data_IF_082929128971
#
_entry.id   IF_082929128971
#
_cell.length_a   1.000
_cell.length_b   1.000
_cell.length_c   1.000
_cell.angle_alpha   90.00
_cell.angle_beta   90.00
_cell.angle_gamma   90.00
#
_symmetry.space_group_name_H-M   'P 1'
#
loop_
_entity.id
_entity.type
_entity.pdbx_description
1 polymer ?
#
# COMPACT_ATOMS: atom_id res chain seq x y z
N UNK A 1 -79.23 46.40 23.62
CA UNK A 1 -78.47 46.69 24.14
C UNK A 1 -77.85 45.88 24.92
N UNK A 2 -78.83 44.82 26.16
CA UNK A 2 -78.02 43.95 27.43
C UNK A 2 -77.27 43.40 26.57
N UNK A 3 -77.85 42.16 25.50
CA UNK A 3 -77.34 41.28 24.88
C UNK A 3 -75.60 41.18 23.82
N UNK A 4 -75.73 42.45 23.82
CA UNK A 4 -74.23 42.99 22.98
C UNK A 4 -73.73 43.81 24.13
N UNK A 5 -73.85 44.10 25.17
CA UNK A 5 -72.61 44.42 26.29
C UNK A 5 -72.51 42.95 27.14
N UNK A 6 -73.16 41.92 27.15
CA UNK A 6 -72.79 40.39 27.78
C UNK A 6 -71.88 39.68 27.12
N UNK A 7 -72.04 39.85 25.43
CA UNK A 7 -71.11 39.02 24.70
C UNK A 7 -69.65 39.71 24.44
N UNK A 8 -69.57 41.49 24.63
CA UNK A 8 -68.33 42.39 24.59
C UNK A 8 -67.34 41.54 25.96
N UNK A 9 -68.31 41.84 27.21
CA UNK A 9 -67.71 41.30 28.32
C UNK A 9 -66.83 39.97 28.31
N UNK A 10 -68.21 38.65 27.94
CA UNK A 10 -66.78 37.34 27.36
C UNK A 10 -65.56 37.66 27.12
N UNK A 11 -65.68 38.11 25.59
CA UNK A 11 -64.78 38.33 24.74
C UNK A 11 -63.56 39.15 25.31
N UNK A 12 -63.56 40.04 26.24
CA UNK A 12 -62.74 40.36 27.20
C UNK A 12 -62.00 39.43 27.99
N UNK A 13 -62.85 38.95 28.96
CA UNK A 13 -62.89 38.01 29.76
C UNK A 13 -61.68 36.82 29.29
N UNK A 14 -62.17 36.13 27.73
CA UNK A 14 -61.25 35.07 27.20
C UNK A 14 -60.08 35.88 26.78
N UNK A 15 -59.74 36.96 26.00
CA UNK A 15 -58.64 37.29 25.35
C UNK A 15 -57.64 37.73 27.00
N UNK A 16 -58.25 37.89 28.24
CA UNK A 16 -57.22 38.28 29.71
C UNK A 16 -56.88 36.60 30.33
N UNK A 17 -57.86 35.75 30.22
CA UNK A 17 -57.57 34.28 30.04
C UNK A 17 -56.83 33.64 29.34
N UNK A 18 -56.85 34.18 27.98
CA UNK A 18 -55.82 32.98 27.40
C UNK A 18 -54.40 33.49 27.54
N UNK A 19 -54.26 35.02 27.30
CA UNK A 19 -53.24 35.72 28.02
C UNK A 19 -52.57 35.41 29.48
N UNK A 20 -53.32 34.95 30.31
CA UNK A 20 -53.07 34.46 31.73
C UNK A 20 -52.10 32.85 31.68
N UNK A 21 -53.00 31.93 30.97
CA UNK A 21 -53.14 30.30 30.54
C UNK A 21 -51.66 30.71 30.01
N UNK A 22 -51.10 31.78 28.90
CA UNK A 22 -49.89 31.49 27.71
C UNK A 22 -48.87 32.05 29.07
N UNK A 23 -48.92 33.03 29.87
CA UNK A 23 -47.85 33.23 31.18
C UNK A 23 -47.44 32.24 31.88
N UNK A 24 -48.57 31.16 31.63
CA UNK A 24 -48.46 29.81 32.88
C UNK A 24 -48.15 28.60 31.49
N UNK A 25 -48.03 28.76 30.48
CA UNK A 25 -47.54 27.75 29.49
C UNK A 25 -49.06 26.61 29.80
N UNK A 26 -50.30 26.98 29.99
CA UNK A 26 -50.94 26.16 30.02
C UNK A 26 -51.76 26.03 28.75
N UNK A 27 -51.97 24.95 28.49
CA UNK A 27 -52.93 25.06 27.12
C UNK A 27 -54.73 24.92 27.50
N UNK A 28 -55.43 25.75 27.25
CA UNK A 28 -57.19 26.30 26.96
C UNK A 28 -58.11 25.93 26.26
N UNK A 29 -58.30 25.68 25.66
CA UNK A 29 -59.51 25.38 25.07
C UNK A 29 -60.87 26.26 25.14
N UNK A 30 -60.79 27.72 25.25
CA UNK A 30 -61.81 28.81 25.46
C UNK A 30 -62.97 28.90 24.15
N UNK A 31 -64.04 28.52 24.24
CA UNK A 31 -65.34 28.52 23.56
C UNK A 31 -66.03 30.15 23.72
N UNK A 32 -66.96 30.22 23.11
CA UNK A 32 -67.51 31.38 23.18
C UNK A 32 -69.40 30.62 24.46
N UNK A 33 -69.17 30.20 24.99
CA UNK A 33 -69.81 29.14 25.93
C UNK A 33 -69.69 29.77 27.38
N UNK A 34 -70.04 30.16 28.01
CA UNK A 34 -69.78 30.86 29.94
C UNK A 34 -69.62 29.29 30.17
N UNK A 35 -69.84 28.31 30.53
CA UNK A 35 -69.81 27.23 30.57
C UNK A 35 -68.30 26.65 30.24
N UNK A 36 -67.82 27.07 29.36
CA UNK A 36 -65.84 26.85 29.13
C UNK A 36 -65.41 27.49 29.46
N UNK A 37 -65.61 29.30 29.96
CA UNK A 37 -65.23 30.23 30.32
C UNK A 37 -65.07 29.31 32.31
N UNK A 38 -66.23 29.15 32.69
CA UNK A 38 -66.00 28.67 34.05
C UNK A 38 -64.91 27.64 34.38
N UNK A 39 -65.34 26.30 33.51
CA UNK A 39 -64.54 25.56 33.38
C UNK A 39 -62.70 25.70 33.22
N UNK A 40 -62.89 26.58 32.81
CA UNK A 40 -61.37 27.35 32.11
C UNK A 40 -60.95 28.15 33.62
N UNK A 41 -61.55 28.76 34.00
CA UNK A 41 -61.15 29.19 35.25
C UNK A 41 -60.78 28.41 36.25
N UNK A 42 -61.73 27.60 36.78
CA UNK A 42 -61.73 26.46 37.69
C UNK A 42 -59.89 25.62 37.14
N UNK A 43 -59.68 25.53 35.99
CA UNK A 43 -58.55 24.53 35.84
C UNK A 43 -57.07 25.72 36.20
N UNK A 44 -57.56 26.73 36.04
CA UNK A 44 -56.38 28.12 36.37
C UNK A 44 -56.14 28.73 37.29
N UNK A 45 -57.44 28.02 38.62
CA UNK A 45 -57.69 28.27 39.95
C UNK A 45 -56.72 27.15 40.58
N UNK A 46 -56.91 25.60 40.08
CA UNK A 46 -56.25 24.55 40.34
C UNK A 46 -54.76 24.83 40.39
N UNK A 47 -54.29 25.27 39.20
CA UNK A 47 -52.93 24.74 38.49
C UNK A 47 -52.24 26.43 39.34
N UNK A 48 -52.92 27.64 39.76
CA UNK A 48 -52.40 28.55 40.35
C UNK A 48 -51.78 27.52 42.19
N UNK A 49 -53.33 27.36 42.89
CA UNK A 49 -52.77 26.76 43.80
C UNK A 49 -51.49 25.76 44.10
N UNK A 50 -51.33 24.57 43.19
CA UNK A 50 -50.54 24.28 42.89
C UNK A 50 -49.02 24.50 42.98
N UNK A 51 -49.23 25.58 42.10
CA UNK A 51 -47.86 26.00 41.96
C UNK A 51 -47.60 26.53 43.00
N UNK A 52 -48.42 27.33 43.49
CA UNK A 52 -48.36 28.59 44.43
C UNK A 52 -47.47 27.75 45.91
N UNK A 53 -48.01 26.36 46.11
CA UNK A 53 -47.31 25.48 47.62
C UNK A 53 -46.67 25.12 46.77
N UNK A 54 -46.29 24.58 45.69
CA UNK A 54 -45.01 24.21 44.95
C UNK A 54 -43.57 24.88 45.63
N UNK A 55 -43.85 26.11 45.14
CA UNK A 55 -43.20 27.10 45.56
C UNK A 55 -42.74 27.85 46.87
N UNK A 56 -43.51 27.26 47.77
CA UNK A 56 -43.26 27.85 49.37
C UNK A 56 -42.70 26.75 49.89
N UNK A 57 -43.01 25.29 49.23
CA UNK A 57 -42.38 23.97 50.18
C UNK A 57 -40.60 24.10 48.79
N UNK A 58 -40.52 24.67 47.86
CA UNK A 58 -39.24 24.97 47.50
C UNK A 58 -38.25 25.55 47.79
N UNK A 59 -38.86 26.71 48.36
CA UNK A 59 -38.14 27.80 49.52
C UNK A 59 -37.90 27.47 50.95
N UNK A 60 -38.56 26.72 51.48
CA UNK A 60 -39.03 25.94 52.58
C UNK A 60 -37.46 25.36 52.66
N UNK A 61 -37.25 23.96 51.21
CA UNK A 61 -36.12 23.14 51.38
C UNK A 61 -35.31 24.09 51.34
N UNK A 62 -34.98 25.36 50.01
CA UNK A 62 -33.94 25.92 50.18
C UNK A 62 -33.27 26.26 51.24
N UNK A 63 -34.32 26.69 52.01
CA UNK A 63 -34.24 27.69 53.68
C UNK A 63 -33.30 26.48 54.88
N UNK A 64 -33.75 25.27 54.24
CA UNK A 64 -33.38 24.24 55.36
C UNK A 64 -32.01 23.38 54.83
N UNK A 65 -31.83 23.77 53.66
CA UNK A 65 -30.38 23.38 53.11
C UNK A 65 -29.36 24.18 53.47
N UNK A 66 -29.47 25.57 52.85
CA UNK A 66 -28.65 27.01 53.76
C UNK A 66 -28.33 26.76 54.89
N UNK A 67 -29.25 26.25 55.91
CA UNK A 67 -29.31 26.42 56.97
C UNK A 67 -28.48 24.69 57.48
N UNK A 68 -28.84 24.07 57.02
CA UNK A 68 -27.79 22.76 57.68
C UNK A 68 -26.57 23.48 57.20
N UNK A 69 -26.27 23.88 55.88
CA UNK A 69 -24.92 24.47 55.57
C UNK A 69 -24.21 24.75 56.18
N UNK A 70 -24.64 26.41 56.53
CA UNK A 70 -24.39 26.71 57.97
C UNK A 70 -23.76 25.76 59.58
N UNK A 71 -25.00 25.31 59.66
CA UNK A 71 -24.47 24.51 60.96
C UNK A 71 -23.38 23.48 60.57
N UNK A 72 -23.09 22.73 59.71
CA UNK A 72 -22.23 21.94 59.10
C UNK A 72 -20.91 23.12 59.13
N UNK A 73 -21.06 23.79 58.51
CA UNK A 73 -19.59 24.93 58.18
C UNK A 73 -19.51 25.25 60.13
N UNK A 74 -20.21 25.62 60.91
CA UNK A 74 -19.61 26.17 62.29
C UNK A 74 -19.08 24.88 63.13
N UNK A 75 -20.14 23.48 63.01
CA UNK A 75 -19.19 22.21 63.41
C UNK A 75 -17.95 21.71 62.85
N UNK A 76 -17.96 21.73 61.61
CA UNK A 76 -16.34 21.84 61.43
C UNK A 76 -15.38 22.98 62.11
N UNK A 77 -15.67 23.80 62.14
CA UNK A 77 -15.21 24.90 62.42
C UNK A 77 -14.79 24.85 64.01
N UNK A 78 -15.82 24.21 65.21
CA UNK A 78 -16.02 24.33 66.25
C UNK A 78 -14.96 23.13 66.53
N UNK A 79 -14.76 22.13 65.80
CA UNK A 79 -13.85 20.62 65.77
C UNK A 79 -12.33 21.14 65.70
N UNK A 80 -12.36 21.90 64.65
CA UNK A 80 -11.03 22.76 64.09
C UNK A 80 -10.42 23.65 65.64
N UNK A 81 -11.45 23.84 66.49
CA UNK A 81 -10.91 24.67 67.86
C UNK A 81 -10.79 26.57 67.26
N UNK A 82 -11.81 26.30 65.96
CA UNK A 82 -11.44 28.26 65.66
C UNK A 82 -12.89 28.81 65.48
N UNK A 83 -12.71 30.04 65.87
CA UNK A 83 -14.34 31.16 65.99
C UNK A 83 -14.04 31.01 64.25
N UNK A 84 -15.36 31.28 64.11
CA UNK A 84 -16.05 31.63 62.65
C UNK A 84 -15.46 33.37 62.77
N UNK A 85 -14.37 33.52 62.50
CA UNK A 85 -13.73 35.24 62.17
C UNK A 85 -14.21 35.33 60.54
N UNK A 86 -13.83 36.64 60.22
CA UNK A 86 -13.96 36.71 58.65
C UNK A 86 -12.49 36.31 58.20
N UNK A 87 -11.55 36.30 58.98
CA UNK A 87 -9.95 35.98 58.79
C UNK A 87 -10.23 34.33 58.21
N UNK A 88 -11.05 33.20 58.55
CA UNK A 88 -10.90 32.50 58.08
C UNK A 88 -11.67 32.46 56.74
N UNK A 89 -12.68 33.08 56.51
CA UNK A 89 -13.14 32.92 55.28
C UNK A 89 -12.62 33.83 54.27
N UNK A 90 -11.81 34.85 54.51
CA UNK A 90 -10.72 35.48 53.65
C UNK A 90 -9.68 34.27 53.31
N UNK A 91 -9.03 33.29 53.90
CA UNK A 91 -8.18 32.52 53.71
C UNK A 91 -8.35 31.79 53.17
N UNK A 92 -9.92 30.71 53.45
CA UNK A 92 -10.22 29.82 52.52
C UNK A 92 -10.78 30.55 51.05
N UNK A 93 -11.11 31.57 50.82
CA UNK A 93 -11.27 31.91 49.64
C UNK A 93 -9.98 32.03 48.91
N UNK A 94 -8.87 32.67 49.44
CA UNK A 94 -7.76 32.68 48.79
C UNK A 94 -7.07 31.39 48.56
N UNK A 95 -7.23 30.11 49.45
CA UNK A 95 -6.73 29.12 49.39
C UNK A 95 -7.96 28.72 48.02
N UNK A 96 -8.87 28.88 47.92
CA UNK A 96 -9.93 28.64 46.87
C UNK A 96 -9.79 28.42 45.42
N UNK A 97 -9.17 30.63 45.46
CA UNK A 97 -8.69 30.88 44.16
C UNK A 97 -7.69 30.21 43.52
N UNK A 98 -6.09 30.36 44.43
CA UNK A 98 -5.15 29.44 44.35
C UNK A 98 -5.14 28.34 43.85
N UNK A 99 -6.09 27.40 43.97
CA UNK A 99 -6.13 25.92 44.01
C UNK A 99 -7.07 26.16 42.15
N UNK A 100 -8.05 26.73 42.19
CA UNK A 100 -8.70 26.95 41.12
C UNK A 100 -7.59 28.10 39.89
N UNK A 101 -7.01 28.65 40.17
CA UNK A 101 -5.77 28.97 39.42
C UNK A 101 -4.85 27.74 39.10
N UNK A 102 -3.82 26.86 39.80
CA UNK A 102 -3.56 25.82 39.56
C UNK A 102 -4.11 24.43 38.66
N UNK A 103 -5.45 24.08 39.31
CA UNK A 103 -6.54 23.52 38.26
C UNK A 103 -6.88 24.13 36.71
N UNK A 104 -6.16 25.27 36.82
CA UNK A 104 -6.54 26.03 35.40
C UNK A 104 -5.27 25.52 34.68
N UNK A 105 -4.20 26.12 35.32
CA UNK A 105 -2.48 25.45 34.72
C UNK A 105 -2.61 24.63 34.49
N UNK A 106 -2.92 23.52 35.42
CA UNK A 106 -2.52 21.97 35.00
C UNK A 106 -3.32 21.58 33.45
N UNK A 107 -4.93 21.89 33.98
CA UNK A 107 -5.60 21.51 32.08
C UNK A 107 -5.08 22.20 30.87
N UNK A 108 -4.23 23.20 31.14
CA UNK A 108 -2.69 23.82 30.34
C UNK A 108 -1.94 22.91 29.44
N UNK A 109 -1.18 22.43 30.73
CA UNK A 109 -0.30 21.39 30.95
C UNK A 109 -0.49 20.26 30.20
N UNK A 110 -2.16 19.89 30.54
CA UNK A 110 -2.67 18.34 30.15
C UNK A 110 -2.56 18.39 28.05
N UNK A 111 -3.54 19.47 28.36
CA UNK A 111 -3.40 19.70 26.82
C UNK A 111 -2.10 19.83 25.42
N UNK A 112 -1.20 20.68 26.70
CA UNK A 112 -0.14 20.96 25.73
C UNK A 112 0.99 19.74 25.72
N UNK A 113 0.62 18.63 27.09
CA UNK A 113 1.00 17.39 26.43
C UNK A 113 0.83 17.17 25.28
N UNK A 114 -0.74 17.02 25.82
CA UNK A 114 -1.32 15.68 24.22
C UNK A 114 -1.14 16.57 23.15
N UNK A 115 -0.99 17.64 22.79
CA UNK A 115 -0.24 18.12 21.30
C UNK A 115 1.23 17.87 21.31
N UNK A 116 2.52 17.76 21.96
CA UNK A 116 3.54 17.50 22.15
C UNK A 116 3.46 15.68 21.20
N UNK A 117 2.63 15.14 22.36
CA UNK A 117 2.42 13.41 22.35
C UNK A 117 2.09 13.30 21.02
N UNK A 118 1.01 14.06 20.11
CA UNK A 118 0.66 14.09 18.96
C UNK A 118 1.39 14.67 17.97
N UNK A 119 2.36 15.40 18.03
CA UNK A 119 3.30 15.86 17.24
C UNK A 119 4.32 14.92 16.71
N UNK A 120 4.84 14.30 18.02
CA UNK A 120 5.67 13.31 18.80
C UNK A 120 5.42 11.67 17.26
N UNK A 121 4.52 11.68 17.79
CA UNK A 121 3.50 10.13 16.83
C UNK A 121 3.81 10.78 15.14
N UNK A 122 3.48 12.04 15.23
CA UNK A 122 3.59 12.64 13.82
C UNK A 122 5.00 12.77 12.67
N UNK A 123 6.10 13.21 13.89
CA UNK A 123 7.30 13.43 13.18
C UNK A 123 7.86 11.97 13.29
N UNK A 124 7.34 10.55 13.90
CA UNK A 124 7.57 9.26 13.97
C UNK A 124 7.59 8.32 12.73
N UNK A 125 6.23 8.90 12.42
CA UNK A 125 5.58 8.78 11.21
C UNK A 125 6.44 9.02 10.24
N UNK A 126 6.66 10.42 10.36
CA UNK A 126 7.23 11.12 9.08
C UNK A 126 8.37 10.03 8.58
N UNK A 127 9.34 10.19 10.10
CA UNK A 127 10.87 9.63 10.05
C UNK A 127 10.80 8.21 9.36
N UNK A 128 9.54 7.64 9.89
CA UNK A 128 9.64 6.22 9.16
C UNK A 128 9.53 5.77 7.67
N UNK A 129 8.28 6.88 7.24
CA UNK A 129 8.38 7.47 5.90
C UNK A 129 9.42 7.75 4.66
N UNK A 130 10.10 8.58 5.70
CA UNK A 130 11.44 8.68 5.31
C UNK A 130 12.52 7.79 5.25
N UNK A 131 12.71 6.88 5.72
CA UNK A 131 13.10 6.01 6.38
C UNK A 131 13.32 4.29 4.88
N UNK A 132 11.44 4.65 4.87
CA UNK A 132 11.43 3.76 3.87
C UNK A 132 11.93 4.35 2.07
N UNK A 133 11.41 5.53 2.07
CA UNK A 133 11.57 6.25 0.55
C UNK A 133 13.10 6.59 0.44
N UNK A 134 14.00 6.73 1.46
CA UNK A 134 15.83 6.14 1.44
C UNK A 134 15.58 5.01 0.97
N UNK A 135 15.81 4.35 1.25
CA UNK A 135 15.71 2.49 1.14
C UNK A 135 15.20 2.13 -0.53
N UNK A 136 14.26 2.97 -0.62
CA UNK A 136 13.61 2.62 -1.93
C UNK A 136 14.16 3.20 -3.05
N UNK A 137 14.99 4.31 -2.47
CA UNK A 137 16.14 5.67 -3.29
C UNK A 137 17.08 4.55 -3.75
N UNK A 138 17.76 4.06 -2.97
CA UNK A 138 19.28 3.50 -2.78
C UNK A 138 18.76 1.42 -3.62
N UNK A 139 17.38 1.09 -3.70
CA UNK A 139 17.37 0.57 -4.26
C UNK A 139 17.44 0.60 -5.75
N UNK A 140 16.58 1.54 -5.88
CA UNK A 140 16.34 2.13 -7.52
C UNK A 140 17.65 2.72 -8.10
N UNK A 141 18.53 3.07 -7.08
CA UNK A 141 19.79 3.43 -7.85
C UNK A 141 20.36 2.51 -9.31
N UNK A 142 20.24 3.65 -10.47
CA UNK A 142 20.47 3.17 -11.83
C UNK A 142 21.58 2.28 -11.74
N UNK A 143 22.98 1.73 -10.90
CA UNK A 143 23.38 0.23 -10.94
C UNK A 143 23.17 -0.42 -10.15
N UNK A 144 22.10 -0.83 -9.23
CA UNK A 144 21.59 -1.71 -8.61
C UNK A 144 19.88 -2.40 -9.39
N UNK A 145 19.44 -1.04 -9.60
CA UNK A 145 18.26 -1.78 -10.78
C UNK A 145 18.95 -2.14 -12.08
N UNK A 146 19.73 -1.98 -12.46
CA UNK A 146 20.01 -2.26 -13.96
C UNK A 146 20.92 -3.84 -13.46
N UNK A 147 21.38 -4.27 -12.61
CA UNK A 147 22.34 -5.29 -12.03
C UNK A 147 20.95 -6.10 -11.33
N UNK A 148 19.49 -5.90 -11.40
CA UNK A 148 18.30 -6.73 -10.45
C UNK A 148 18.02 -7.14 -11.94
N UNK A 149 17.76 -6.47 -12.48
CA UNK A 149 17.31 -6.51 -13.99
C UNK A 149 17.79 -7.41 -14.83
N UNK A 150 19.10 -7.17 -15.07
CA UNK A 150 20.66 -7.88 -15.52
C UNK A 150 20.48 -9.43 -15.09
N UNK A 151 20.35 -9.84 -13.92
CA UNK A 151 20.39 -10.93 -13.18
C UNK A 151 19.56 -11.90 -13.86
N UNK A 152 17.83 -10.98 -13.58
CA UNK A 152 16.13 -11.44 -13.74
C UNK A 152 16.40 -12.04 -15.25
N UNK A 153 17.16 -11.38 -15.90
CA UNK A 153 17.25 -11.47 -17.71
C UNK A 153 17.76 -12.48 -17.79
N UNK A 154 19.39 -12.76 -17.28
CA UNK A 154 20.53 -13.91 -17.12
C UNK A 154 19.17 -15.12 -16.89
N UNK A 155 18.77 -15.48 -15.87
CA UNK A 155 17.86 -16.33 -14.59
C UNK A 155 17.21 -16.97 -16.28
N UNK A 156 16.21 -16.19 -16.78
CA UNK A 156 15.55 -16.14 -18.38
C UNK A 156 16.16 -17.27 -18.99
N UNK A 157 17.18 -16.68 -19.66
CA UNK A 157 18.46 -17.13 -20.39
C UNK A 157 19.09 -18.11 -19.93
N UNK A 158 19.28 -18.96 -19.12
CA UNK A 158 20.22 -19.39 -18.86
C UNK A 158 19.02 -20.72 -17.98
N UNK A 159 17.83 -20.61 -18.17
CA UNK A 159 16.69 -21.91 -17.91
C UNK A 159 16.56 -22.52 -19.19
N UNK A 160 16.42 -21.02 -20.39
CA UNK A 160 15.99 -21.53 -21.39
C UNK A 160 17.23 -22.56 -22.14
N UNK A 161 18.17 -21.54 -21.59
CA UNK A 161 19.94 -22.18 -22.44
C UNK A 161 20.07 -23.46 -22.17
N UNK A 162 19.15 -23.72 -20.79
CA UNK A 162 20.03 -25.06 -20.13
C UNK A 162 18.93 -26.46 -20.66
N UNK A 163 18.03 -26.18 -21.28
CA UNK A 163 17.13 -26.86 -22.10
C UNK A 163 18.24 -27.06 -23.37
N UNK A 164 18.59 -26.02 -23.96
CA UNK A 164 19.37 -26.22 -25.10
C UNK A 164 20.58 -27.10 -24.94
N UNK A 165 21.57 -27.08 -24.26
CA UNK A 165 22.58 -27.25 -23.48
C UNK A 165 22.42 -28.58 -23.36
N UNK A 166 21.36 -29.43 -22.34
CA UNK A 166 21.26 -30.70 -21.87
C UNK A 166 21.20 -31.17 -23.25
N UNK A 167 19.73 -31.50 -24.29
CA UNK A 167 19.75 -31.51 -25.51
C UNK A 167 20.94 -31.75 -26.20
N UNK A 168 21.75 -30.41 -26.74
CA UNK A 168 23.31 -30.60 -27.22
C UNK A 168 24.42 -31.43 -26.64
N UNK A 169 24.13 -31.82 -25.45
CA UNK A 169 25.34 -33.08 -24.64
C UNK A 169 24.54 -34.15 -24.42
N UNK A 170 23.54 -34.18 -24.83
CA UNK A 170 23.01 -36.01 -24.14
C UNK A 170 22.60 -36.16 -23.17
N UNK A 171 21.99 -35.24 -22.52
CA UNK A 171 21.79 -35.00 -20.57
C UNK A 171 22.62 -34.52 -20.06
N UNK A 172 24.15 -34.38 -20.66
CA UNK A 172 25.22 -34.22 -19.37
C UNK A 172 25.23 -32.69 -18.81
N UNK A 173 24.66 -31.76 -19.60
CA UNK A 173 25.27 -30.41 -18.88
C UNK A 173 24.09 -29.23 -19.13
N UNK A 174 23.48 -28.55 -17.56
CA UNK A 174 22.60 -27.74 -17.98
C UNK A 174 23.48 -26.06 -17.10
N UNK A 175 23.07 -25.07 -17.39
CA UNK A 175 23.38 -23.99 -16.83
C UNK A 175 23.06 -23.76 -15.44
N UNK A 176 23.38 -23.43 -14.68
CA UNK A 176 23.06 -22.58 -13.04
C UNK A 176 22.34 -21.54 -13.07
N UNK A 177 20.98 -21.50 -12.71
CA UNK A 177 20.13 -20.10 -12.09
C UNK A 177 21.07 -19.50 -11.65
N UNK A 178 22.12 -20.05 -10.48
CA UNK A 178 23.22 -19.60 -9.67
C UNK A 178 24.32 -18.99 -10.00
N UNK A 179 24.81 -17.55 -10.24
CA UNK A 179 26.19 -16.98 -10.36
C UNK A 179 26.19 -16.78 -12.42
N UNK A 180 27.22 -16.57 -13.06
CA UNK A 180 27.80 -16.02 -14.52
C UNK A 180 27.58 -17.65 -15.44
N UNK A 181 26.64 -17.91 -15.19
CA UNK A 181 26.39 -19.22 -16.17
C UNK A 181 27.32 -20.73 -15.69
N UNK A 182 27.87 -20.50 -14.43
CA UNK A 182 28.14 -21.96 -14.44
C UNK A 182 27.49 -22.96 -14.58
N UNK A 183 28.02 -24.02 -14.69
CA UNK A 183 27.58 -25.58 -15.32
C UNK A 183 27.50 -26.49 -14.10
N UNK A 184 26.52 -27.38 -14.39
CA UNK A 184 25.61 -28.14 -13.56
C UNK A 184 25.99 -29.38 -14.24
N UNK A 185 26.92 -30.65 -14.03
CA UNK A 185 27.15 -31.93 -14.12
C UNK A 185 26.34 -32.54 -13.94
N UNK A 186 25.06 -33.46 -14.67
CA UNK A 186 24.18 -33.96 -14.38
C UNK A 186 24.74 -35.59 -14.23
N UNK A 187 25.92 -36.02 -15.10
CA UNK A 187 26.28 -37.23 -15.00
C UNK A 187 27.29 -37.22 -13.79
N UNK A 188 27.89 -36.12 -12.93
CA UNK A 188 28.81 -35.94 -12.01
C UNK A 188 27.83 -35.76 -10.54
N UNK A 189 26.43 -35.81 -10.30
CA UNK A 189 25.69 -35.79 -9.70
C UNK A 189 25.38 -34.03 -9.18
N UNK A 190 24.99 -33.69 -10.28
CA UNK A 190 24.83 -32.37 -9.95
C UNK A 190 26.22 -31.48 -9.52
N UNK A 191 27.09 -32.01 -10.15
CA UNK A 191 28.30 -31.06 -9.55
C UNK A 191 28.45 -29.71 -10.17
N UNK A 192 28.36 -28.34 -9.55
CA UNK A 192 28.87 -26.99 -9.61
C UNK A 192 29.83 -27.00 -10.61
N UNK A 193 30.08 -26.43 -11.70
CA UNK A 193 31.45 -26.14 -12.22
C UNK A 193 31.70 -25.06 -12.92
N UNK A 194 32.56 -24.58 -12.87
CA UNK A 194 32.69 -22.90 -13.61
C UNK A 194 32.53 -23.34 -14.86
N UNK A 195 32.15 -22.41 -15.97
CA UNK A 195 32.45 -22.37 -17.86
C UNK A 195 33.60 -22.61 -17.77
N UNK A 196 34.81 -22.08 -17.63
CA UNK A 196 35.88 -22.03 -17.72
C UNK A 196 36.28 -23.57 -17.77
N UNK A 197 35.94 -24.55 -17.21
CA UNK A 197 36.26 -25.54 -16.74
C UNK A 197 36.49 -26.58 -18.03
N UNK A 198 35.12 -26.02 -18.94
CA UNK A 198 34.79 -27.32 -20.05
C UNK A 198 35.53 -27.18 -21.07
N UNK A 199 35.95 -28.29 -21.56
CA UNK A 199 37.04 -28.58 -23.23
C UNK A 199 35.91 -27.88 -24.31
N UNK A 200 36.92 -27.59 -25.49
CA UNK A 200 36.73 -26.99 -26.57
C UNK A 200 35.22 -27.23 -26.80
N UNK A 201 35.30 -28.16 -26.99
CA UNK A 201 34.06 -28.72 -27.84
C UNK A 201 32.65 -28.37 -27.00
N UNK A 202 32.56 -28.62 -25.49
CA UNK A 202 31.74 -28.38 -24.52
C UNK A 202 31.14 -26.84 -24.59
N UNK A 203 33.33 -26.25 -24.75
CA UNK A 203 32.39 -24.38 -24.75
C UNK A 203 31.73 -24.10 -25.56
N UNK A 204 31.87 -24.43 -27.10
CA UNK A 204 31.33 -24.75 -28.57
C UNK A 204 29.57 -24.51 -27.87
N UNK A 205 29.09 -25.70 -27.48
CA UNK A 205 27.98 -26.44 -27.29
C UNK A 205 27.45 -25.76 -25.89
N UNK A 206 27.64 -24.90 -25.13
CA UNK A 206 27.22 -24.08 -24.19
C UNK A 206 26.95 -22.88 -24.72
N UNK A 207 27.80 -22.24 -25.59
CA UNK A 207 27.68 -20.91 -26.34
C UNK A 207 26.82 -20.64 -27.75
N UNK A 208 26.49 -21.98 -27.95
CA UNK A 208 25.72 -22.79 -29.27
C UNK A 208 24.05 -22.82 -28.38
N UNK A 209 23.92 -23.29 -27.29
CA UNK A 209 22.78 -23.43 -26.52
C UNK A 209 22.43 -21.81 -25.76
N UNK A 210 23.37 -20.81 -25.53
CA UNK A 210 22.84 -19.86 -25.39
C UNK A 210 22.69 -18.66 -26.33
N UNK A 211 23.27 -18.82 -27.66
CA UNK A 211 22.86 -18.75 -28.87
C UNK A 211 21.21 -18.94 -29.28
N UNK A 212 20.93 -19.95 -29.27
CA UNK A 212 19.37 -20.67 -29.30
C UNK A 212 18.52 -20.02 -28.67
N UNK A 213 18.90 -19.78 -27.42
CA UNK A 213 17.73 -19.59 -26.14
C UNK A 213 17.86 -17.49 -26.84
N UNK A 214 18.90 -17.20 -26.95
CA UNK A 214 18.87 -15.51 -26.94
C UNK A 214 17.91 -15.53 -28.43
N UNK A 215 18.33 -16.42 -28.90
CA UNK A 215 17.17 -15.84 -30.77
C UNK A 215 15.76 -16.33 -30.67
N UNK A 216 15.57 -17.33 -29.36
CA UNK A 216 14.04 -17.41 -28.90
C UNK A 216 13.21 -16.49 -28.02
N UNK A 217 14.10 -16.01 -27.23
CA UNK A 217 13.69 -15.14 -26.50
C UNK A 217 13.10 -13.42 -27.41
N UNK A 218 14.32 -13.31 -27.82
CA UNK A 218 14.30 -12.07 -29.02
C UNK A 218 12.63 -12.25 -29.86
N UNK A 219 12.87 -13.80 -30.71
CA UNK A 219 11.37 -13.49 -31.22
C UNK A 219 10.19 -13.68 -30.10
N UNK A 220 10.68 -14.26 -28.96
CA UNK A 220 9.21 -14.56 -28.56
C UNK A 220 8.45 -13.27 -27.56
N UNK A 221 9.13 -11.90 -27.50
CA UNK A 221 9.40 -10.44 -27.20
C UNK A 221 8.93 -9.65 -28.76
N UNK A 222 8.96 -9.66 -29.90
CA UNK A 222 8.53 -9.43 -31.07
C UNK A 222 9.46 -9.21 -31.79
N UNK A 223 10.91 -8.95 -31.08
CA UNK A 223 11.83 -8.72 -32.14
C UNK A 223 12.16 -9.62 -33.32
N UNK A 224 12.90 -9.08 -34.32
CA UNK A 224 13.17 -9.55 -35.01
C UNK A 224 15.17 -9.77 -35.36
N UNK A 225 15.65 -10.98 -35.05
CA UNK A 225 17.17 -11.33 -35.71
C UNK A 225 17.10 -12.10 -37.07
N UNK A 226 17.53 -10.89 -38.00
CA UNK A 226 17.48 -11.00 -39.25
C UNK A 226 18.83 -12.38 -39.85
N UNK A 227 19.73 -11.91 -39.18
CA UNK A 227 20.38 -13.17 -39.78
C UNK A 227 21.11 -13.65 -38.05
N UNK A 228 22.18 -14.87 -38.37
CA UNK A 228 22.68 -15.24 -37.27
C UNK A 228 23.91 -16.14 -37.71
N UNK A 229 25.24 -16.06 -37.23
CA UNK A 229 26.60 -16.28 -37.72
C UNK A 229 27.45 -17.19 -37.20
N UNK A 230 27.57 -18.43 -37.40
CA UNK A 230 28.07 -19.33 -36.29
C UNK A 230 29.12 -19.66 -37.03
N UNK A 231 30.51 -19.16 -36.37
CA UNK A 231 32.05 -19.63 -36.70
C UNK A 231 32.56 -20.89 -36.13
N UNK A 232 33.27 -21.42 -37.07
CA UNK A 232 34.07 -22.42 -36.42
C UNK A 232 34.33 -22.69 -34.92
N UNK A 233 34.03 -24.29 -35.02
CA UNK A 233 33.81 -24.72 -33.74
C UNK A 233 33.23 -25.88 -33.71
N UNK A 234 32.96 -26.57 -34.84
CA UNK A 234 32.04 -28.23 -34.56
C UNK A 234 33.19 -29.01 -34.93
N UNK A 235 34.09 -28.44 -35.41
CA UNK A 235 35.58 -29.40 -35.47
C UNK A 235 35.78 -30.39 -34.75
N UNK A 236 35.75 -29.22 -33.07
CA UNK A 236 36.49 -30.09 -31.92
C UNK A 236 35.25 -30.82 -31.50
N UNK A 237 33.90 -31.42 -32.19
CA UNK A 237 32.91 -31.88 -31.53
C UNK A 237 33.35 -33.04 -32.11
N UNK A 238 32.73 -34.89 -31.38
CA UNK A 238 32.56 -35.90 -32.06
C UNK A 238 31.35 -35.55 -32.79
N UNK A 239 31.61 -36.95 -33.47
CA UNK A 239 30.04 -37.25 -34.54
C UNK A 239 28.36 -36.80 -33.79
N UNK A 240 28.92 -37.78 -32.35
CA UNK A 240 27.10 -37.73 -32.38
C UNK A 240 26.81 -36.17 -31.44
N UNK A 241 27.46 -35.53 -30.83
CA UNK A 241 27.66 -33.96 -30.28
C UNK A 241 27.60 -32.95 -31.37
N UNK A 242 28.36 -33.59 -32.83
CA UNK A 242 27.85 -32.76 -34.21
C UNK A 242 26.62 -33.09 -34.80
N UNK A 243 25.85 -34.29 -34.61
CA UNK A 243 24.66 -34.20 -34.83
C UNK A 243 23.48 -33.42 -34.07
N UNK A 244 23.48 -33.32 -32.99
CA UNK A 244 22.71 -32.91 -32.02
C UNK A 244 23.14 -31.47 -32.58
N UNK A 245 24.07 -30.93 -32.57
CA UNK A 245 24.45 -29.34 -32.95
C UNK A 245 23.47 -28.90 -34.13
N UNK A 246 23.86 -29.84 -35.07
CA UNK A 246 22.77 -29.79 -36.13
C UNK A 246 21.23 -29.59 -36.00
N UNK A 247 20.56 -30.84 -35.64
CA UNK A 247 19.27 -30.91 -35.40
C UNK A 247 18.60 -29.50 -34.28
N UNK A 248 19.66 -28.53 -33.68
CA UNK A 248 19.49 -27.87 -32.77
C UNK A 248 19.33 -26.82 -33.80
N UNK A 249 20.57 -26.25 -34.45
CA UNK A 249 20.22 -25.23 -35.71
C UNK A 249 19.03 -25.52 -36.88
N UNK A 250 18.81 -26.45 -36.94
CA UNK A 250 17.54 -27.06 -38.02
C UNK A 250 16.48 -26.70 -37.50
N UNK A 251 16.34 -26.85 -36.01
CA UNK A 251 15.06 -26.53 -35.05
C UNK A 251 15.01 -25.03 -34.84
N UNK A 252 16.29 -24.20 -34.94
CA UNK A 252 15.71 -22.81 -34.74
C UNK A 252 15.31 -22.14 -36.25
N UNK A 253 15.94 -22.80 -37.28
CA UNK A 253 15.71 -22.34 -38.64
C UNK A 253 13.79 -22.24 -38.88
N UNK A 254 13.58 -23.99 -38.42
CA UNK A 254 12.61 -24.20 -38.72
C UNK A 254 11.54 -23.42 -37.71
N UNK A 255 11.87 -22.71 -36.80
CA UNK A 255 10.60 -22.26 -35.47
C UNK A 255 10.63 -20.44 -35.76
N UNK A 256 11.82 -19.91 -36.35
CA UNK A 256 11.45 -18.86 -36.47
C UNK A 256 11.74 -18.43 -38.25
N UNK A 257 10.51 -17.70 -38.72
CA UNK A 257 10.34 -17.44 -40.26
C UNK A 257 11.65 -16.68 -40.96
N UNK A 258 11.66 -15.69 -41.60
CA UNK A 258 12.54 -14.74 -42.13
C UNK A 258 14.02 -15.23 -41.96
N UNK A 259 14.90 -16.03 -41.37
CA UNK A 259 15.67 -16.03 -40.72
C UNK A 259 17.03 -16.61 -41.28
N UNK A 260 17.88 -15.78 -41.79
CA UNK A 260 19.14 -16.50 -42.04
C UNK A 260 19.83 -16.71 -41.37
N UNK A 261 20.15 -17.93 -41.58
CA UNK A 261 21.04 -18.78 -40.33
C UNK A 261 22.71 -19.56 -41.14
N UNK A 262 24.13 -18.62 -41.14
CA UNK A 262 24.81 -18.79 -42.11
C UNK A 262 26.09 -19.77 -41.52
N UNK A 263 26.09 -20.30 -41.55
CA UNK A 263 27.18 -21.39 -40.78
C UNK A 263 28.60 -21.81 -41.71
N UNK A 264 29.64 -21.24 -41.38
CA UNK A 264 31.10 -21.15 -41.12
C UNK A 264 32.08 -22.51 -41.05
N UNK A 265 32.49 -23.16 -41.59
CA UNK A 265 32.97 -24.48 -41.22
C UNK A 265 34.03 -25.11 -41.97
N UNK A 266 35.02 -26.15 -41.63
CA UNK A 266 35.99 -26.72 -42.36
C UNK A 266 35.43 -28.12 -42.41
N UNK A 267 34.21 -28.55 -41.43
CA UNK A 267 33.81 -30.13 -41.49
C UNK A 267 33.43 -30.49 -42.47
N UNK A 268 33.82 -31.45 -42.94
CA UNK A 268 33.27 -32.22 -44.42
C UNK A 268 32.01 -32.83 -44.15
N UNK A 269 31.33 -33.23 -42.52
CA UNK A 269 30.40 -33.95 -42.37
C UNK A 269 28.84 -32.58 -42.48
N UNK A 270 28.93 -31.60 -41.92
CA UNK A 270 28.38 -30.54 -42.28
C UNK A 270 27.72 -30.35 -43.93
N UNK A 271 28.36 -30.42 -44.70
CA UNK A 271 28.45 -30.49 -46.48
C UNK A 271 27.08 -31.35 -46.79
N UNK A 272 26.78 -32.61 -46.28
CA UNK A 272 25.42 -33.28 -46.41
C UNK A 272 24.33 -32.99 -45.61
N UNK A 273 23.87 -31.93 -44.85
CA UNK A 273 23.28 -31.61 -43.93
C UNK A 273 22.26 -30.24 -44.30
N UNK A 274 23.23 -29.42 -45.06
CA UNK A 274 22.10 -28.18 -45.71
C UNK A 274 22.64 -28.36 -47.00
N UNK A 275 21.06 -27.68 -47.61
CA UNK A 275 21.52 -27.72 -49.23
C UNK A 275 21.82 -26.31 -49.38
N UNK A 276 21.80 -25.09 -48.99
CA UNK A 276 22.40 -24.14 -49.53
C UNK A 276 23.67 -24.24 -49.13
N UNK A 277 24.37 -24.63 -49.69
CA UNK A 277 25.92 -24.56 -49.67
C UNK A 277 26.86 -23.04 -50.34
N UNK A 278 27.86 -22.79 -49.83
CA UNK A 278 29.13 -22.26 -50.51
C UNK A 278 30.25 -22.68 -50.23
N UNK A 279 30.61 -23.07 -51.37
CA UNK A 279 32.39 -23.82 -51.65
C UNK A 279 33.02 -22.72 -51.19
N UNK A 280 34.10 -22.26 -50.91
CA UNK A 280 35.66 -22.06 -50.80
C UNK A 280 36.79 -22.47 -51.58
N UNK A 281 37.46 -22.27 -51.82
CA UNK A 281 38.87 -23.11 -51.98
C UNK A 281 40.01 -21.63 -52.16
N UNK A 282 40.55 -21.88 -51.28
CA UNK A 282 42.14 -21.13 -51.59
C UNK A 282 43.39 -21.97 -52.31
N UNK A 283 43.62 -21.00 -52.88
CA UNK A 283 45.19 -21.44 -53.93
C UNK A 283 46.33 -21.39 -52.86
N UNK A 284 47.00 -22.17 -52.68
CA UNK A 284 48.09 -22.12 -51.61
C UNK A 284 49.47 -21.64 -52.27
N UNK A 285 49.39 -21.54 -53.41
CA UNK A 285 50.52 -20.48 -54.26
C UNK A 285 50.52 -19.15 -54.19
N UNK A 286 48.96 -18.69 -54.77
CA UNK A 286 49.02 -17.17 -54.64
C UNK A 286 48.12 -16.67 -53.94
N UNK A 287 47.56 -17.50 -52.63
CA UNK A 287 46.28 -16.88 -51.71
C UNK A 287 45.42 -16.35 -52.06
N UNK A 288 44.96 -16.75 -53.22
CA UNK A 288 43.59 -16.00 -53.82
C UNK A 288 42.58 -16.91 -53.45
N UNK A 289 41.64 -17.01 -52.73
CA UNK A 289 40.14 -17.24 -52.79
C UNK A 289 39.08 -16.77 -54.03
N UNK A 290 38.70 -18.30 -54.18
CA UNK A 290 37.99 -17.68 -55.21
C UNK A 290 36.36 -19.31 -54.81
N UNK A 291 35.45 -18.91 -55.24
CA UNK A 291 33.83 -19.55 -54.85
C UNK A 291 33.97 -20.53 -56.15
N UNK A 292 33.76 -21.86 -55.27
CA UNK A 292 34.08 -23.07 -56.33
C UNK A 292 32.23 -23.08 -56.52
N UNK A 293 31.30 -23.47 -56.29
CA UNK A 293 30.11 -23.62 -55.75
C UNK A 293 29.38 -22.63 -55.02
N UNK A 294 27.81 -23.04 -55.25
CA UNK A 294 27.12 -22.38 -54.40
C UNK A 294 25.61 -21.54 -54.69
N UNK A 295 25.10 -21.68 -53.96
CA UNK A 295 23.33 -20.73 -54.21
C UNK A 295 23.25 -19.46 -55.09
N UNK A 296 23.06 -19.66 -56.23
CA UNK A 296 23.45 -18.26 -57.10
C UNK A 296 24.79 -18.46 -58.07
N UNK A 297 25.62 -19.63 -58.52
CA UNK A 297 26.26 -19.18 -59.36
C UNK A 297 25.78 -20.77 -60.47
N UNK A 298 25.02 -20.22 -60.82
CA UNK A 298 23.82 -21.71 -62.14
C UNK A 298 22.58 -21.10 -61.72
N UNK A 299 22.69 -19.73 -62.76
CA UNK A 299 22.12 -19.73 -63.97
C UNK A 299 22.04 -18.87 -64.88
#
# INVERSE_FOLDING_TARGET
SERDGARGGLDRLRTELAALAGRLGIDLALSDEAAAIDAALKVLRTEWVERRQAATEAGERASREAAAARAAKVDLLEKAGLAATDDIVEITTAALKERTALETEVRVLERNLAELEGLGAEEAATLAQRGLLERLHADLAPSKFLEFVLDERRRVLADLAGVHFETLTAGRYRFSDDGEFDVIDLAAADLVRAAASLSGGETFLASLALALALAEIVAREGGRLDAFFLDEGFGSLDPEHLDLAMDGIERLVASGGDRLVVVVSHVPALRERFEDLIVLDRDPVTGVTRVLDGAGVGS
#
